data_IF_326829705663
#
_entry.id   IF_326829705663
#
_cell.length_a   1.000
_cell.length_b   1.000
_cell.length_c   1.000
_cell.angle_alpha   90.00
_cell.angle_beta   90.00
_cell.angle_gamma   90.00
#
_symmetry.space_group_name_H-M   'P 1'
#
loop_
_entity.id
_entity.type
_entity.pdbx_description
1 polymer ?
#
# COMPACT_ATOMS: atom_id res chain seq x y z
N UNK A 1 2.88 -3.13 -6.96
CA UNK A 1 2.68 -4.43 -7.40
C UNK A 1 3.00 -4.89 -5.25
N UNK A 2 1.71 -5.49 -4.50
CA UNK A 2 2.23 -5.30 -3.44
C UNK A 2 1.23 -6.79 -3.14
N UNK A 3 1.89 -7.44 -1.57
CA UNK A 3 1.29 -8.60 -2.16
C UNK A 3 0.91 -8.93 -0.49
N UNK A 4 0.30 -9.48 0.61
CA UNK A 4 -0.61 -9.43 1.73
C UNK A 4 -1.04 -10.57 1.69
N UNK A 5 0.12 -11.61 2.86
CA UNK A 5 -0.06 -12.69 2.85
C UNK A 5 -0.72 -12.89 4.59
N UNK A 6 -1.90 -12.91 4.59
CA UNK A 6 -2.65 -13.44 5.89
C UNK A 6 -2.34 -14.86 6.47
N UNK A 7 -1.91 -14.95 7.34
CA UNK A 7 -2.07 -16.65 7.93
C UNK A 7 -2.95 -16.56 9.21
N UNK A 8 -3.89 -17.15 9.15
CA UNK A 8 -4.96 -17.37 10.80
C UNK A 8 -4.76 -18.85 11.16
N UNK A 9 -4.88 -18.22 12.52
CA UNK A 9 -4.40 -19.57 13.49
C UNK A 9 -6.22 -20.38 13.78
N UNK A 10 -5.87 -21.78 14.01
CA UNK A 10 -6.65 -22.23 14.18
C UNK A 10 -7.84 -22.36 14.91
N UNK A 11 -7.58 -20.96 15.69
CA UNK A 11 -8.79 -20.48 15.88
C UNK A 11 -9.83 -19.31 15.65
N UNK A 12 -9.48 -19.25 14.84
CA UNK A 12 -9.93 -17.67 13.45
C UNK A 12 -11.49 -19.08 13.06
N UNK A 13 -12.30 -19.03 12.92
CA UNK A 13 -13.46 -19.18 12.16
C UNK A 13 -13.32 -19.15 10.71
N UNK A 14 -13.66 -19.97 10.03
CA UNK A 14 -13.62 -20.25 8.57
C UNK A 14 -14.11 -19.43 7.75
N UNK A 15 -15.22 -18.86 8.16
CA UNK A 15 -16.14 -18.31 7.45
C UNK A 15 -15.85 -17.27 7.50
N UNK A 16 -14.41 -16.51 7.71
CA UNK A 16 -13.52 -14.84 7.67
C UNK A 16 -13.06 -14.71 6.61
N UNK A 17 -12.19 -16.34 6.08
CA UNK A 17 -11.25 -16.33 5.16
C UNK A 17 -11.70 -15.27 4.08
N UNK A 18 -12.47 -15.25 3.10
CA UNK A 18 -12.95 -14.68 1.95
C UNK A 18 -13.73 -12.97 2.98
N UNK A 19 -14.08 -12.92 3.08
CA UNK A 19 -14.77 -11.59 3.63
C UNK A 19 -13.29 -10.46 4.01
N UNK A 20 -12.27 -11.33 4.97
CA UNK A 20 -10.76 -10.65 5.67
C UNK A 20 -9.81 -10.46 3.67
N UNK A 21 -9.78 -11.55 3.26
CA UNK A 21 -9.21 -10.90 1.96
C UNK A 21 -9.57 -9.97 1.02
N UNK A 22 -11.19 -9.50 0.99
CA UNK A 22 -11.49 -8.99 0.15
C UNK A 22 -11.57 -7.29 1.04
N UNK A 23 -12.18 -7.54 2.02
CA UNK A 23 -11.59 -6.05 2.97
C UNK A 23 -10.27 -5.60 2.79
N UNK A 24 -9.42 -6.22 3.17
CA UNK A 24 -7.96 -6.13 3.16
C UNK A 24 -7.83 -5.69 1.99
N UNK A 25 -8.08 -6.08 1.00
CA UNK A 25 -8.28 -5.84 -0.34
C UNK A 25 -8.50 -4.30 -0.62
N UNK A 26 -9.73 -4.11 -0.28
CA UNK A 26 -10.68 -2.77 -0.82
C UNK A 26 -9.76 -1.82 0.32
N UNK A 27 -9.12 -2.10 1.72
CA UNK A 27 -8.52 -0.99 2.54
C UNK A 27 -7.42 -0.07 2.11
N UNK A 28 -6.96 -1.47 1.46
CA UNK A 28 -5.11 -0.65 0.81
C UNK A 28 -5.69 -0.11 -0.26
N UNK A 29 -6.75 -0.03 -0.71
CA UNK A 29 -6.45 0.26 -2.42
C UNK A 29 -7.34 1.43 -2.37
N UNK A 30 -7.96 1.71 -1.51
CA UNK A 30 -8.77 3.32 -0.98
C UNK A 30 -8.89 4.02 -0.88
N UNK A 31 -8.95 5.35 -0.84
CA UNK A 31 -7.92 6.48 -0.83
C UNK A 31 -8.91 7.79 -1.17
N UNK A 32 -9.61 8.26 -0.39
CA UNK A 32 -10.37 9.40 -0.49
C UNK A 32 -9.48 10.41 -1.35
N UNK A 33 -10.28 10.80 -2.77
CA UNK A 33 -9.13 11.50 -3.78
C UNK A 33 -8.44 11.54 -4.74
N UNK A 34 -8.22 9.70 -4.97
CA UNK A 34 -7.55 9.54 -5.26
C UNK A 34 -8.26 9.20 -7.22
N UNK A 35 -7.61 9.42 -7.92
CA UNK A 35 -8.51 8.98 -9.04
C UNK A 35 -8.86 7.56 -9.21
N UNK A 36 -10.10 7.22 -9.90
CA UNK A 36 -10.15 5.58 -9.87
C UNK A 36 -9.41 4.84 -11.20
N UNK A 37 -8.75 5.39 -11.76
CA UNK A 37 -7.63 5.13 -12.90
C UNK A 37 -6.54 4.26 -12.10
N UNK A 38 -6.21 5.02 -11.37
CA UNK A 38 -4.75 4.77 -10.26
C UNK A 38 -5.54 3.80 -9.24
N UNK A 39 -6.26 4.21 -8.44
CA UNK A 39 -6.94 3.28 -7.29
C UNK A 39 -7.25 1.00 -8.42
N UNK A 40 -8.30 1.46 -9.46
CA UNK A 40 -8.25 0.39 -9.96
C UNK A 40 -7.05 -0.44 -10.28
N UNK A 41 -6.12 0.11 -11.47
CA UNK A 41 -4.74 -0.62 -11.14
C UNK A 41 -3.87 -0.87 -10.00
N UNK A 42 -4.20 0.06 -9.01
CA UNK A 42 -3.68 -0.50 -7.69
C UNK A 42 -4.12 -1.49 -7.00
N UNK A 43 -5.24 -1.54 -7.16
CA UNK A 43 -6.35 -2.99 -6.86
C UNK A 43 -5.63 -4.07 -7.90
N UNK A 44 -5.49 -4.28 -8.89
CA UNK A 44 -5.21 -5.13 -10.19
C UNK A 44 -3.58 -5.72 -9.73
N UNK A 45 -2.99 -4.78 -9.10
CA UNK A 45 -1.05 -5.25 -8.52
C UNK A 45 -1.36 -5.20 -7.08
N UNK A 46 -2.41 -5.76 -6.53
CA UNK A 46 -2.11 -5.92 -5.46
C UNK A 46 -2.81 -7.44 -5.16
N UNK A 47 -2.33 -7.84 -4.36
CA UNK A 47 -2.78 -9.43 -4.00
C UNK A 47 -3.13 -9.87 -2.43
N UNK A 48 -4.09 -10.42 -1.79
CA UNK A 48 -4.19 -10.77 -0.85
C UNK A 48 -4.56 -12.12 -0.68
N UNK A 49 -3.89 -12.71 -0.03
CA UNK A 49 -3.58 -14.38 0.00
C UNK A 49 -3.74 -14.79 1.76
N UNK A 50 -4.79 -15.32 2.11
CA UNK A 50 -5.10 -15.97 3.22
C UNK A 50 -4.89 -17.75 2.92
N UNK A 51 -4.02 -17.79 4.53
CA UNK A 51 -3.24 -18.98 4.56
C UNK A 51 -3.84 -19.72 5.94
N UNK A 52 -4.34 -21.15 5.98
CA UNK A 52 -4.35 -21.59 7.23
C UNK A 52 -3.05 -22.83 7.73
N UNK A 53 -2.25 -22.64 7.99
CA UNK A 53 -1.06 -23.59 7.90
C UNK A 53 -1.16 -24.80 8.38
N UNK A 54 -0.84 -25.80 8.38
CA UNK A 54 -0.99 -27.32 8.73
C UNK A 54 -0.42 -26.63 10.31
N UNK A 55 0.33 -26.29 10.83
CA UNK A 55 1.09 -26.02 11.99
C UNK A 55 1.22 -25.38 12.42
N UNK A 56 1.10 -24.43 13.60
CA UNK A 56 1.56 -23.13 14.34
C UNK A 56 2.11 -23.32 15.44
N UNK A 57 3.09 -22.74 16.05
CA UNK A 57 3.42 -22.74 17.45
C UNK A 57 4.17 -21.43 17.66
N UNK A 58 3.42 -20.95 18.87
CA UNK A 58 4.04 -19.89 19.56
C UNK A 58 4.67 -20.30 21.13
N UNK A 59 5.92 -19.79 22.07
CA UNK A 59 6.00 -20.25 23.40
C UNK A 59 5.11 -18.87 23.92
N UNK A 60 5.57 -18.99 25.46
CA UNK A 60 5.01 -18.70 26.39
C UNK A 60 3.46 -18.82 26.52
N UNK A 61 2.35 -18.47 28.27
CA UNK A 61 1.57 -19.08 28.76
C UNK A 61 0.68 -18.43 28.31
N UNK A 62 0.24 -17.81 27.56
CA UNK A 62 -0.64 -16.81 27.08
C UNK A 62 -1.02 -17.43 24.89
N UNK A 63 -2.44 -17.30 25.05
CA UNK A 63 -3.36 -17.47 23.78
C UNK A 63 -2.30 -16.85 22.53
N UNK A 64 -2.57 -17.45 21.74
CA UNK A 64 -1.36 -17.54 20.30
C UNK A 64 -1.56 -16.44 19.73
N UNK A 65 -0.50 -15.85 19.06
CA UNK A 65 -1.32 -14.49 18.00
C UNK A 65 -2.11 -15.31 17.07
N UNK A 66 -3.03 -14.53 16.75
CA UNK A 66 -4.32 -15.33 16.04
C UNK A 66 -4.51 -14.98 14.02
N UNK A 67 -3.57 -13.88 13.67
CA UNK A 67 -3.16 -13.19 12.62
C UNK A 67 -1.48 -12.75 12.48
N UNK A 68 -0.89 -13.61 11.43
CA UNK A 68 0.59 -12.85 10.95
C UNK A 68 0.10 -12.49 9.68
N UNK A 69 0.21 -11.36 9.71
CA UNK A 69 -0.01 -10.31 7.91
C UNK A 69 1.74 -10.30 7.83
N UNK A 70 1.86 -10.67 6.49
CA UNK A 70 3.13 -10.84 5.81
C UNK A 70 2.91 -9.70 4.87
N UNK A 71 3.02 -8.61 4.69
CA UNK A 71 2.95 -7.61 3.44
C UNK A 71 4.77 -7.25 2.78
N UNK A 72 4.39 -7.88 1.13
CA UNK A 72 5.70 -7.73 0.15
C UNK A 72 5.47 -6.60 -0.67
N UNK A 73 6.21 -5.63 -0.38
CA UNK A 73 6.28 -4.32 -1.36
C UNK A 73 7.71 -4.19 -2.03
N UNK A 74 7.62 -3.37 -2.95
CA UNK A 74 9.11 -2.93 -3.29
C UNK A 74 9.44 -1.72 -1.90
N UNK A 75 11.34 -2.34 -2.09
CA UNK A 75 12.32 -1.70 -0.92
C UNK A 75 11.69 -0.28 -1.08
N UNK A 76 11.32 0.78 -2.17
CA UNK A 76 11.36 2.17 -2.28
C UNK A 76 9.93 2.83 -1.49
N UNK A 77 9.16 1.87 -1.61
CA UNK A 77 7.91 2.24 -0.75
C UNK A 77 8.14 1.98 1.11
N UNK A 78 8.72 1.01 0.77
CA UNK A 78 8.57 0.13 2.97
C UNK A 78 9.28 0.98 3.31
N UNK A 79 10.30 1.64 2.67
CA UNK A 79 11.65 2.59 4.04
C UNK A 79 11.41 3.65 4.44
N UNK A 80 9.88 3.97 4.38
CA UNK A 80 9.46 5.08 5.09
C UNK A 80 8.49 4.54 6.41
N UNK A 81 9.00 5.38 7.66
CA UNK A 81 8.37 4.87 8.71
C UNK A 81 6.46 5.20 8.47
N UNK A 82 6.02 5.92 7.61
CA UNK A 82 4.92 6.65 7.63
C UNK A 82 3.67 5.41 6.55
N UNK A 83 4.55 4.68 5.73
CA UNK A 83 4.01 3.66 5.19
C UNK A 83 4.03 2.54 5.86
N UNK A 84 4.82 2.18 6.99
CA UNK A 84 4.96 1.03 7.99
C UNK A 84 3.82 1.43 9.09
N UNK A 85 3.77 2.65 9.70
CA UNK A 85 2.64 3.20 10.53
C UNK A 85 0.97 2.54 10.03
N UNK A 86 0.82 3.13 8.38
CA UNK A 86 -0.41 3.25 7.71
C UNK A 86 -0.86 1.85 7.63
N UNK A 87 0.43 0.93 6.83
CA UNK A 87 0.11 -0.35 6.79
C UNK A 87 -0.43 -1.29 7.61
N UNK A 88 0.31 -1.30 9.30
CA UNK A 88 0.17 -1.82 10.07
C UNK A 88 -1.16 -1.53 10.82
N UNK A 89 -1.67 0.22 10.75
CA UNK A 89 -3.17 0.24 11.33
C UNK A 89 -3.97 0.09 10.36
N UNK A 90 -3.85 -0.10 9.26
CA UNK A 90 -4.69 -0.40 8.08
C UNK A 90 -5.23 -1.69 8.30
N UNK A 91 -4.37 -2.77 8.26
CA UNK A 91 -4.27 -4.39 8.51
C UNK A 91 -4.81 -4.63 9.78
N UNK A 92 -4.22 -3.86 10.99
CA UNK A 92 -5.14 -4.42 12.51
C UNK A 92 -6.28 -3.97 12.44
N UNK A 93 -6.76 -2.65 11.88
CA UNK A 93 -8.35 -2.64 12.07
C UNK A 93 -8.74 -3.13 11.22
N UNK A 94 -9.08 -3.19 10.42
CA UNK A 94 -9.63 -4.21 9.00
C UNK A 94 -9.78 -5.74 9.58
N UNK A 95 -8.71 -6.48 10.72
CA UNK A 95 -9.00 -7.51 10.84
C UNK A 95 -9.52 -7.43 12.37
N UNK A 96 -9.48 -6.14 13.46
CA UNK A 96 -10.16 -6.26 14.32
C UNK A 96 -12.11 -5.87 14.11
N UNK A 97 -12.31 -5.60 13.10
CA UNK A 97 -13.54 -5.36 12.67
C UNK A 97 -14.44 -7.05 12.35
N UNK A 98 -13.13 -7.80 12.58
CA UNK A 98 -13.71 -9.54 12.52
C UNK A 98 -14.06 -9.98 13.86
N UNK A 99 -13.43 -9.35 14.76
CA UNK A 99 -13.08 -9.82 16.17
C UNK A 99 -14.48 -9.94 17.18
N UNK A 100 -14.87 -10.58 18.00
CA UNK A 100 -16.02 -10.33 18.76
C UNK A 100 -15.31 -9.06 19.95
N UNK A 101 -13.61 -9.47 20.03
CA UNK A 101 -13.60 -7.86 20.95
C UNK A 101 -12.34 -7.28 19.78
N UNK A 102 -12.72 -6.06 19.16
CA UNK A 102 -11.87 -5.89 18.56
C UNK A 102 -10.49 -4.77 18.84
N UNK A 103 -11.00 -4.24 20.65
CA UNK A 103 -9.79 -3.95 21.03
C UNK A 103 -8.94 -4.83 21.49
N UNK A 104 -8.99 -5.91 21.47
CA UNK A 104 -8.14 -6.75 21.50
C UNK A 104 -6.68 -6.93 20.71
N UNK A 105 -6.91 -6.84 19.68
CA UNK A 105 -5.35 -6.23 18.88
C UNK A 105 -4.49 -4.87 18.89
N UNK A 106 -5.22 -4.43 19.58
CA UNK A 106 -4.28 -3.36 20.09
C UNK A 106 -3.72 -3.24 21.32
N UNK A 107 -4.24 -4.30 22.39
CA UNK A 107 -3.87 -4.33 23.42
C UNK A 107 -2.64 -5.42 23.67
N UNK A 108 -3.01 -6.47 22.97
CA UNK A 108 -2.48 -7.87 22.52
C UNK A 108 -1.56 -7.85 21.35
N UNK A 109 -0.34 -8.72 21.64
CA UNK A 109 -0.22 -9.28 20.13
C UNK A 109 -0.02 -10.33 19.68
N UNK A 110 -2.08 -10.28 19.28
CA UNK A 110 -2.31 -11.33 18.54
C UNK A 110 -2.62 -11.55 16.91
N UNK A 111 -2.41 -9.70 16.44
CA UNK A 111 -2.13 -9.50 15.20
C UNK A 111 -0.87 -9.14 14.80
N UNK A 112 0.43 -9.40 14.62
CA UNK A 112 1.46 -9.65 14.07
C UNK A 112 1.61 -8.77 12.19
N UNK A 113 2.06 -8.01 12.34
CA UNK A 113 2.93 -7.59 10.63
C UNK A 113 3.92 -7.19 10.25
N UNK A 114 4.38 -8.02 9.59
CA UNK A 114 5.75 -8.20 8.80
C UNK A 114 5.65 -6.95 7.34
N UNK A 115 6.31 -6.16 7.26
CA UNK A 115 6.78 -5.35 6.24
C UNK A 115 8.07 -5.90 5.15
N UNK A 116 7.98 -6.84 4.64
CA UNK A 116 9.38 -7.39 3.87
C UNK A 116 9.11 -6.11 1.86
N UNK A 117 10.88 -5.83 2.32
CA UNK A 117 10.96 -4.87 0.80
C UNK A 117 11.85 -5.37 -0.03
N UNK A 118 11.27 -5.51 -1.39
CA UNK A 118 12.10 -5.82 -2.27
C UNK A 118 12.80 -5.05 -2.70
N UNK A 119 14.25 -5.78 -3.12
CA UNK A 119 15.27 -4.48 -3.90
C UNK A 119 14.61 -4.51 -5.51
N UNK A 120 15.36 -3.46 -6.13
CA UNK A 120 15.03 -2.96 -7.41
C UNK A 120 15.32 -4.48 -8.50
N UNK A 121 14.92 -4.64 -8.93
CA UNK A 121 15.15 -5.65 -9.92
C UNK A 121 14.47 -7.13 -9.64
N UNK A 122 14.32 -7.15 -8.32
CA UNK A 122 13.70 -8.14 -7.21
C UNK A 122 11.98 -8.66 -7.56
N UNK A 123 11.17 -7.53 -8.30
CA UNK A 123 9.94 -7.98 -8.77
C UNK A 123 9.86 -8.32 -9.89
N UNK A 124 8.89 -9.30 -10.85
CA UNK A 124 8.71 -9.39 -12.23
C UNK A 124 7.26 -9.24 -12.34
N UNK A 125 6.96 -8.46 -13.42
CA UNK A 125 5.59 -8.60 -14.42
C UNK A 125 6.14 -8.72 -15.69
N UNK A 126 5.12 -8.91 -16.87
CA UNK A 126 4.92 -9.18 -18.02
C UNK A 126 6.14 -10.27 -18.56
N UNK A 127 5.90 -10.87 -17.40
CA UNK A 127 7.72 -11.91 -18.07
C UNK A 127 9.42 -10.97 -17.86
N UNK A 128 9.13 -9.97 -16.85
CA UNK A 128 10.07 -9.44 -16.74
C UNK A 128 10.72 -8.54 -15.42
N UNK A 129 11.87 -8.53 -14.97
CA UNK A 129 12.29 -8.02 -13.66
C UNK A 129 11.67 -6.65 -14.27
N UNK A 130 11.25 -5.62 -12.96
CA UNK A 130 11.10 -4.03 -13.20
C UNK A 130 11.42 -3.21 -11.99
N UNK A 131 11.19 -2.21 -11.98
CA UNK A 131 12.00 -0.93 -10.73
C UNK A 131 10.20 -0.66 -10.19
N UNK A 132 10.64 0.13 -8.75
CA UNK A 132 9.88 0.43 -8.28
C UNK A 132 9.00 1.57 -9.08
N UNK A 133 9.99 2.28 -9.90
CA UNK A 133 9.38 3.38 -10.48
C UNK A 133 8.59 2.92 -11.96
N UNK A 134 9.14 1.50 -12.26
CA UNK A 134 7.81 1.00 -13.66
C UNK A 134 6.64 0.94 -13.06
N UNK A 135 7.00 0.12 -11.70
CA UNK A 135 5.56 -0.40 -11.05
C UNK A 135 4.41 1.11 -11.29
N UNK A 136 5.30 2.18 -10.66
CA UNK A 136 4.31 3.61 -10.26
C UNK A 136 3.88 4.03 -12.10
N UNK A 137 4.78 3.94 -12.74
CA UNK A 137 4.33 4.26 -14.39
C UNK A 137 3.36 3.28 -14.34
N UNK A 138 3.14 2.24 -14.18
CA UNK A 138 2.18 0.68 -14.93
C UNK A 138 0.96 1.37 -13.63
N UNK A 139 1.07 1.60 -13.02
CA UNK A 139 -0.14 2.17 -11.89
C UNK A 139 -0.73 3.87 -12.29
N UNK A 140 0.16 4.35 -12.79
CA UNK A 140 -0.68 5.56 -13.40
C UNK A 140 -0.73 5.91 -14.86
N UNK A 141 -0.15 5.00 -15.59
CA UNK A 141 -0.07 5.14 -16.80
C UNK A 141 -1.83 5.65 -17.56
N UNK A 142 -2.91 4.91 -17.23
CA UNK A 142 -4.05 5.33 -17.65
C UNK A 142 -4.56 6.95 -17.01
N UNK A 143 -4.32 7.45 -15.69
CA UNK A 143 -4.49 8.61 -15.72
C UNK A 143 -3.46 9.45 -16.51
N UNK A 144 -2.42 9.31 -16.56
CA UNK A 144 -1.67 10.41 -17.28
C UNK A 144 -2.23 10.17 -18.79
N UNK A 145 -2.55 9.22 -19.44
CA UNK A 145 -2.87 9.07 -20.72
C UNK A 145 -4.29 9.46 -20.98
N UNK A 146 -4.96 9.55 -20.24
CA UNK A 146 -6.43 10.26 -20.30
C UNK A 146 -6.27 11.60 -20.02
N UNK A 147 -6.01 12.42 -19.98
CA UNK A 147 -5.67 13.96 -20.06
C UNK A 147 -6.38 14.90 -18.74
N UNK A 148 -7.13 14.02 -18.36
CA UNK A 148 -8.20 14.42 -17.11
C UNK A 148 -7.17 15.05 -16.09
N UNK A 149 -8.06 16.43 -15.89
CA UNK A 149 -7.31 17.31 -15.38
C UNK A 149 -8.14 17.48 -13.49
N UNK A 150 -7.69 17.06 -12.47
CA UNK A 150 -8.33 17.26 -11.19
C UNK A 150 -7.88 18.58 -10.63
N UNK A 151 -8.61 19.18 -10.33
CA UNK A 151 -8.97 20.54 -9.51
C UNK A 151 -8.61 20.55 -8.18
N UNK A 152 -7.84 20.85 -7.85
CA UNK A 152 -7.40 21.06 -6.28
C UNK A 152 -8.26 21.54 -5.55
N UNK A 153 -8.95 21.43 -4.29
CA UNK A 153 -9.09 22.43 -3.25
C UNK A 153 -8.63 23.70 -2.81
N UNK A 154 -8.85 24.73 -2.48
CA UNK A 154 -8.08 25.60 -1.46
C UNK A 154 -6.99 24.88 -0.54
N UNK A 155 -6.04 25.58 -0.14
CA UNK A 155 -4.39 24.79 0.00
C UNK A 155 -4.22 23.49 -0.11
N UNK A 156 -4.66 22.63 -1.39
CA UNK A 156 -4.12 21.96 -1.64
C UNK A 156 -3.72 21.89 -3.16
N UNK A 157 -2.74 20.51 -3.28
CA UNK A 157 -2.04 20.67 -5.11
C UNK A 157 -2.58 19.19 -5.08
N UNK A 158 -2.13 19.47 -6.71
CA UNK A 158 -2.55 18.14 -7.31
C UNK A 158 -1.21 17.24 -7.86
N UNK A 159 -0.54 16.19 -7.22
CA UNK A 159 0.33 15.53 -7.68
C UNK A 159 0.19 15.09 -8.90
N UNK A 160 0.99 15.48 -9.77
CA UNK A 160 1.14 14.83 -11.75
C UNK A 160 1.37 14.53 -12.24
N UNK A 161 2.02 13.05 -11.02
CA UNK A 161 2.03 11.80 -11.60
C UNK A 161 1.01 10.97 -11.43
N UNK A 162 0.10 11.14 -10.48
CA UNK A 162 -1.32 10.44 -10.41
C UNK A 162 -2.33 10.92 -9.79
N UNK A 163 -2.38 12.11 -10.36
CA UNK A 163 -3.82 12.95 -9.73
C UNK A 163 -4.17 12.97 -8.35
N UNK A 164 -3.66 12.55 -7.05
CA UNK A 164 -3.55 12.26 -6.02
C UNK A 164 -3.57 14.22 -5.35
N UNK A 165 -4.60 14.24 -4.59
CA UNK A 165 -4.87 15.74 -3.69
C UNK A 165 -3.88 15.48 -2.81
N UNK A 166 -2.68 16.78 -2.64
CA UNK A 166 -1.90 17.04 -1.48
C UNK A 166 -1.61 18.24 -0.84
N UNK A 167 -1.85 18.14 0.53
CA UNK A 167 -2.62 18.86 1.31
C UNK A 167 -0.95 20.10 1.84
N UNK A 168 -0.81 21.24 1.19
CA UNK A 168 0.45 21.94 0.84
C UNK A 168 1.04 22.40 1.81
N UNK A 169 0.05 22.25 3.07
CA UNK A 169 0.74 22.79 4.45
C UNK A 169 1.28 21.69 5.01
N UNK A 170 1.19 20.60 4.71
CA UNK A 170 1.70 19.40 5.70
C UNK A 170 2.78 18.68 4.61
N UNK A 171 2.53 18.65 3.28
CA UNK A 171 3.53 18.30 1.98
C UNK A 171 5.11 18.23 2.59
N UNK A 172 5.79 16.62 2.58
CA UNK A 172 7.03 16.69 3.03
C UNK A 172 7.52 16.45 1.36
N UNK A 173 7.00 15.87 0.42
CA UNK A 173 7.57 15.72 -0.69
C UNK A 173 7.07 16.31 -1.90
N UNK A 174 8.11 17.13 -1.88
CA UNK A 174 7.97 17.85 -3.36
C UNK A 174 9.68 18.04 -4.70
N UNK A 175 9.06 18.68 -5.11
CA UNK A 175 10.60 19.08 -6.40
C UNK A 175 9.57 20.57 -6.95
N UNK A 176 10.96 21.06 -7.07
CA UNK A 176 11.13 22.51 -7.75
C UNK A 176 11.40 22.45 -8.91
N UNK A 177 10.58 22.35 -10.15
CA UNK A 177 10.96 22.46 -11.92
C UNK A 177 10.62 23.74 -12.34
N UNK A 178 11.86 24.12 -13.32
CA UNK A 178 11.61 25.61 -13.82
C UNK A 178 11.00 26.79 -13.18
N UNK A 179 10.86 26.39 -12.14
CA UNK A 179 10.29 27.63 -10.91
C UNK A 179 9.24 27.70 -10.50
N UNK A 180 8.72 26.35 -10.90
CA UNK A 180 7.31 25.60 -10.41
C UNK A 180 7.83 24.77 -9.24
N UNK A 181 7.15 24.90 -7.89
CA UNK A 181 6.97 23.38 -6.92
C UNK A 181 5.80 22.73 -7.23
N UNK A 182 6.82 21.48 -7.52
CA UNK A 182 5.31 20.68 -7.55
C UNK A 182 5.65 19.83 -5.80
N UNK A 183 4.18 19.23 -5.45
CA UNK A 183 3.71 18.26 -4.55
C UNK A 183 3.70 16.74 -4.70
N UNK A 184 4.05 16.06 -3.81
CA UNK A 184 3.71 14.39 -4.44
C UNK A 184 3.24 13.70 -3.23
N UNK A 185 2.25 12.75 -3.58
CA UNK A 185 1.74 12.16 -2.92
C UNK A 185 2.25 10.87 -1.86
N UNK A 186 3.47 10.44 -2.30
CA UNK A 186 4.36 9.42 -2.10
C UNK A 186 5.50 9.33 -2.99
N UNK A 187 6.83 9.05 -2.63
CA UNK A 187 8.09 9.43 -3.13
C UNK A 187 8.10 8.54 -4.09
N UNK A 188 7.81 7.96 -4.61
CA UNK A 188 7.60 6.73 -6.17
C UNK A 188 6.99 7.75 -7.46
N UNK A 189 5.79 8.52 -7.07
CA UNK A 189 5.33 10.07 -7.70
C UNK A 189 6.90 11.04 -7.73
N UNK A 190 7.29 11.40 -6.71
CA UNK A 190 8.08 12.61 -7.29
C UNK A 190 9.26 12.08 -7.86
N UNK A 191 9.81 10.04 -7.74
CA UNK A 191 10.70 9.86 -8.41
C UNK A 191 10.61 9.53 -9.89
N UNK A 192 9.29 8.97 -10.43
CA UNK A 192 8.58 8.97 -11.64
C UNK A 192 9.13 10.15 -12.19
N UNK A 193 8.33 11.27 -11.88
CA UNK A 193 8.25 13.08 -12.25
C UNK A 193 9.72 12.78 -12.53
N UNK A 194 10.78 13.08 -11.62
CA UNK A 194 12.23 13.65 -11.89
C UNK A 194 12.79 12.26 -12.92
N UNK A 195 12.63 11.65 -13.30
CA UNK A 195 12.72 10.77 -13.98
C UNK A 195 12.41 11.23 -15.96
N UNK A 196 11.07 11.54 -15.83
CA UNK A 196 10.63 11.63 -16.95
C UNK A 196 11.09 13.28 -17.49
N UNK A 197 11.54 13.89 -16.57
CA UNK A 197 12.10 15.35 -16.65
C UNK A 197 13.37 15.38 -17.21
N UNK A 198 14.28 14.37 -17.10
CA UNK A 198 15.40 13.71 -17.62
C UNK A 198 15.56 14.19 -18.87
N UNK A 199 16.44 14.55 -19.40
CA UNK A 199 16.80 14.33 -21.05
C UNK A 199 16.61 13.08 -21.32
N UNK A 200 16.09 12.08 -22.35
CA UNK A 200 16.52 11.06 -22.84
C UNK A 200 18.06 10.58 -23.62
N UNK A 201 18.77 10.06 -23.25
CA UNK A 201 19.97 9.76 -23.74
C UNK A 201 19.97 8.86 -25.12
#
# INVERSE_FOLDING_TARGET
MMTVELFLSPTVPATVDAELAERLLRTLTTEDGAPEQVLGKARELTHVVVHRPAAWATGGPGDRPRYLARVTAPGAWVNSPEFGAHIVSALTRTIAGTEPDPARLTREPHCVVQIVGLREHALGVLGAPVTSGEIVRMMTREFRDSGVTVEAPEGYAVDPVCGMTVEIASARIRLTHDGVEHYFCAPGCRKVFAEDLAPAD
#
